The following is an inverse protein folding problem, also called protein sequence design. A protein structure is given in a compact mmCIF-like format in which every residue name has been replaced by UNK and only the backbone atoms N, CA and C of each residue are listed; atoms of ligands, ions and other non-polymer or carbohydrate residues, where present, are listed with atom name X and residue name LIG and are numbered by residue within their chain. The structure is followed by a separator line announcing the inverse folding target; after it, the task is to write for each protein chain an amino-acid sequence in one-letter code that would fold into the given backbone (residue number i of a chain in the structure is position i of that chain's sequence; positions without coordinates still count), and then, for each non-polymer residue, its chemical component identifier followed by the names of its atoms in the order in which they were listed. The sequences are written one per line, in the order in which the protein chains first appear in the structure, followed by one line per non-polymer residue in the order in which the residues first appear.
data_IF_954828036534
#
_entry.id   IF_954828036534
#
_cell.length_a   1.000
_cell.length_b   1.000
_cell.length_c   1.000
_cell.angle_alpha   90.00
_cell.angle_beta   90.00
_cell.angle_gamma   90.00
#
_symmetry.space_group_name_H-M   'P 1'
#
loop_
_entity.id
_entity.type
_entity.pdbx_description
1 polymer ?
#
# COMPACT_ATOMS: atom_id res chain seq x y z
N UNK A 1 -2.70 4.72 -6.38
CA UNK A 1 -3.60 4.67 -5.47
C UNK A 1 -3.46 3.57 -5.21
N UNK A 2 -3.48 3.01 -3.88
CA UNK A 2 -4.13 1.89 -2.62
C UNK A 2 -5.35 1.86 -2.37
N UNK A 3 -6.65 0.99 -2.22
CA UNK A 3 -7.68 1.10 -1.80
C UNK A 3 -7.92 -0.19 -1.11
N UNK A 4 -8.50 0.00 -0.19
CA UNK A 4 -9.74 -1.11 0.34
C UNK A 4 -11.13 -0.45 -0.01
N UNK A 5 -11.99 -1.30 -1.06
CA UNK A 5 -13.14 -0.94 -1.50
C UNK A 5 -14.54 -1.71 -1.17
N UNK A 6 -15.59 -1.44 -0.78
CA UNK A 6 -17.07 -1.89 -0.72
C UNK A 6 -17.64 -1.89 -1.62
N UNK A 7 -18.14 -2.82 -1.93
CA UNK A 7 -19.40 -2.87 -3.09
C UNK A 7 -20.85 -2.53 -2.92
N UNK A 8 -21.10 -1.44 -3.52
CA UNK A 8 -22.06 -0.69 -3.73
C UNK A 8 -23.43 -1.63 -3.55
N UNK A 9 -23.29 -2.81 -4.25
CA UNK A 9 -24.46 -3.15 -4.45
C UNK A 9 -24.61 -4.24 -3.11
N UNK A 10 -24.06 -4.37 -2.05
CA UNK A 10 -24.05 -5.23 -1.38
C UNK A 10 -25.24 -4.81 -0.04
N UNK A 11 -26.20 -5.81 0.70
CA UNK A 11 -26.87 -4.94 1.27
C UNK A 11 -26.43 -4.48 2.54
N UNK A 12 -24.91 -4.88 3.19
CA UNK A 12 -24.88 -4.50 4.24
C UNK A 12 -23.63 -3.48 4.47
N UNK A 13 -22.53 -3.37 3.08
CA UNK A 13 -21.54 -2.32 3.09
C UNK A 13 -22.12 -1.37 1.45
N UNK A 14 -22.97 -1.54 1.11
CA UNK A 14 -23.58 -0.89 -0.36
C UNK A 14 -24.02 0.39 -0.33
N UNK A 15 -25.12 0.90 -0.68
CA UNK A 15 -26.05 1.82 -0.82
C UNK A 15 -27.08 1.76 0.26
N UNK A 16 -27.40 0.53 0.39
CA UNK A 16 -28.56 0.56 0.32
C UNK A 16 -30.37 0.75 0.10
N UNK A 17 -31.26 0.56 0.46
CA UNK A 17 -32.71 0.46 -0.36
C UNK A 17 -33.29 1.69 0.08
N UNK A 18 -33.45 1.38 1.28
CA UNK A 18 -33.96 3.05 2.36
C UNK A 18 -32.77 4.20 2.91
N UNK A 19 -33.53 5.17 2.69
CA UNK A 19 -32.94 6.17 3.54
C UNK A 19 -32.16 6.29 4.85
N UNK A 20 -32.30 4.97 5.55
CA UNK A 20 -32.28 4.26 6.82
C UNK A 20 -31.16 3.26 6.83
N UNK A 21 -31.33 2.84 5.53
CA UNK A 21 -29.82 1.77 5.25
C UNK A 21 -29.07 2.07 4.58
N UNK A 22 -29.37 3.41 3.87
CA UNK A 22 -28.20 4.01 3.31
C UNK A 22 -27.17 4.81 4.42
N UNK A 23 -28.16 5.48 5.40
CA UNK A 23 -27.08 6.27 6.29
C UNK A 23 -26.40 5.04 7.32
N UNK A 24 -27.32 3.86 7.76
CA UNK A 24 -26.19 2.78 8.21
C UNK A 24 -25.45 2.24 7.72
N UNK A 25 -25.23 2.02 6.44
CA UNK A 25 -24.66 1.14 5.77
C UNK A 25 -23.32 2.50 5.32
N UNK A 26 -23.07 3.93 5.46
CA UNK A 26 -22.49 5.00 5.31
C UNK A 26 -21.90 4.60 6.37
N UNK A 27 -22.46 4.88 8.11
CA UNK A 27 -21.72 4.84 8.87
C UNK A 27 -20.79 3.79 9.32
N UNK A 28 -21.19 2.71 8.96
CA UNK A 28 -20.93 1.17 9.25
C UNK A 28 -19.39 1.79 8.06
N UNK A 29 -19.37 1.42 6.55
CA UNK A 29 -17.67 2.03 5.68
C UNK A 29 -17.23 3.17 6.82
N UNK A 30 -17.55 4.76 7.28
CA UNK A 30 -16.86 5.35 7.69
C UNK A 30 -16.33 4.57 9.43
N UNK A 31 -16.85 4.24 9.89
CA UNK A 31 -16.56 3.19 10.91
C UNK A 31 -15.34 2.44 10.58
N UNK A 32 -15.15 1.65 9.19
CA UNK A 32 -14.13 0.85 9.38
C UNK A 32 -13.07 1.53 8.32
N UNK A 33 -13.23 2.99 7.81
CA UNK A 33 -12.37 3.43 7.51
C UNK A 33 -11.24 4.52 8.41
N UNK A 34 -12.05 4.31 9.70
CA UNK A 34 -11.49 4.96 11.14
C UNK A 34 -10.54 4.17 11.41
N UNK A 35 -11.43 2.83 11.67
CA UNK A 35 -10.42 1.59 12.30
C UNK A 35 -9.08 1.29 11.44
N UNK A 36 -9.35 1.29 10.42
CA UNK A 36 -7.60 1.15 9.49
C UNK A 36 -7.32 2.07 9.67
N UNK A 37 -5.66 1.63 10.53
CA UNK A 37 -4.63 2.56 10.35
C UNK A 37 -3.93 2.43 9.33
N UNK A 38 -3.96 3.02 8.45
CA UNK A 38 -3.00 2.81 7.08
C UNK A 38 -2.04 3.49 7.44
N UNK A 39 -1.63 4.17 8.41
CA UNK A 39 0.15 5.06 8.66
C UNK A 39 0.82 3.94 9.35
N UNK A 40 0.11 2.77 10.06
CA UNK A 40 0.80 1.57 10.72
C UNK A 40 1.00 0.73 9.68
N UNK A 41 -0.10 0.82 8.56
CA UNK A 41 0.46 -0.19 7.43
C UNK A 41 1.55 -0.09 6.72
N UNK A 42 1.62 1.42 6.18
CA UNK A 42 3.08 2.08 5.80
C UNK A 42 4.25 1.53 6.58
N UNK A 43 3.84 1.89 8.28
CA UNK A 43 5.54 1.94 8.70
C UNK A 43 6.05 0.18 8.80
N UNK A 44 5.33 -0.33 8.37
CA UNK A 44 5.28 -2.08 8.62
C UNK A 44 5.35 -2.68 7.44
N UNK A 45 4.68 -2.23 6.05
CA UNK A 45 5.29 -3.34 5.05
C UNK A 45 5.56 -2.41 3.34
N UNK A 46 5.51 -1.19 3.87
CA UNK A 46 6.08 -0.25 2.81
C UNK A 46 6.97 0.50 3.33
N UNK A 47 7.44 0.53 4.90
CA UNK A 47 8.76 0.67 5.19
C UNK A 47 8.85 2.43 5.45
N UNK A 48 7.58 3.08 5.44
CA UNK A 48 7.59 3.97 5.03
C UNK A 48 7.96 4.64 3.85
N UNK A 49 7.88 4.22 2.91
CA UNK A 49 7.73 4.58 1.60
C UNK A 49 6.70 4.96 0.72
N UNK A 50 5.82 5.52 1.30
CA UNK A 50 3.93 6.01 1.25
C UNK A 50 3.76 6.80 1.67
N UNK A 51 2.74 7.58 0.96
CA UNK A 51 1.99 8.38 1.94
C UNK A 51 0.57 8.05 2.41
N UNK A 52 -0.12 8.17 3.40
CA UNK A 52 -0.96 8.16 3.32
C UNK A 52 -2.52 8.69 2.50
N UNK A 53 -3.11 8.00 1.77
CA UNK A 53 -4.38 8.56 0.86
C UNK A 53 -5.82 9.42 1.41
N UNK A 54 -6.22 10.37 1.48
CA UNK A 54 -6.86 11.58 2.22
C UNK A 54 -8.27 11.34 0.96
N UNK A 55 -7.86 11.04 -0.03
CA UNK A 55 -8.97 10.49 -1.24
C UNK A 55 -8.15 9.70 -2.49
N UNK A 56 -9.36 9.90 -3.48
CA UNK A 56 -8.55 9.17 -4.79
C UNK A 56 -7.43 9.78 -5.43
N UNK A 57 -7.04 10.48 -5.46
CA UNK A 57 -6.60 11.35 -5.87
C UNK A 57 -5.02 12.16 -5.51
N UNK A 58 -3.71 11.49 -6.19
CA UNK A 58 -2.46 11.73 -5.30
C UNK A 58 -1.56 12.38 -5.48
N UNK A 59 -0.47 13.29 -5.42
CA UNK A 59 0.06 14.31 -4.88
C UNK A 59 0.48 14.21 -6.52
N UNK A 60 0.46 15.72 -7.16
CA UNK A 60 1.25 15.78 -8.11
C UNK A 60 0.66 16.16 -9.37
N UNK A 61 -0.81 15.98 -9.45
CA UNK A 61 -1.73 16.21 -10.15
C UNK A 61 -2.34 17.48 -10.15
N UNK A 62 -2.71 17.75 -11.49
CA UNK A 62 -3.77 19.07 -11.58
C UNK A 62 -4.69 18.98 -10.83
N UNK A 63 -5.61 19.84 -10.16
CA UNK A 63 -6.31 19.55 -8.86
C UNK A 63 -6.57 19.28 -7.39
N UNK A 64 -4.87 18.71 -7.49
CA UNK A 64 -4.29 18.13 -5.97
C UNK A 64 -3.94 19.38 -5.17
N UNK A 65 -4.79 19.53 -4.17
CA UNK A 65 -4.40 21.01 -3.37
C UNK A 65 -4.39 20.68 -1.70
N UNK A 66 -2.88 21.64 -1.01
CA UNK A 66 -2.39 21.23 -0.07
C UNK A 66 -3.51 21.51 1.32
N UNK A 67 -4.37 22.50 0.60
CA UNK A 67 -5.61 22.99 1.35
C UNK A 67 -7.20 22.19 1.17
N UNK A 68 -7.07 21.34 0.39
CA UNK A 68 -8.04 20.93 -0.63
C UNK A 68 -8.71 19.38 0.24
N UNK A 69 -9.99 19.11 -0.29
CA UNK A 69 -10.27 17.98 -0.11
C UNK A 69 -8.90 16.38 -0.31
N UNK A 70 -8.12 16.67 -0.85
CA UNK A 70 -7.13 15.76 -1.60
C UNK A 70 -6.18 15.44 -0.48
N UNK A 71 -6.03 16.67 0.76
CA UNK A 71 -5.07 16.74 1.33
C UNK A 71 -5.23 16.09 2.89
N UNK A 72 -6.71 16.18 2.90
CA UNK A 72 -7.09 15.80 4.45
C UNK A 72 -8.60 15.39 4.19
N UNK A 73 -8.91 14.44 4.52
CA UNK A 73 -10.29 13.63 4.74
C UNK A 73 -10.42 13.81 6.37
N UNK A 74 -11.81 14.64 6.81
CA UNK A 74 -12.37 14.94 7.63
C UNK A 74 -12.94 13.79 8.32
N UNK A 75 -13.71 12.56 7.41
CA UNK A 75 -13.79 11.64 8.25
C UNK A 75 -13.34 10.80 8.78
N UNK A 76 -12.31 10.29 8.59
CA UNK A 76 -11.17 9.59 8.96
C UNK A 76 -10.26 10.65 10.01
N UNK A 77 -9.90 11.90 9.76
CA UNK A 77 -9.17 12.44 10.50
C UNK A 77 -9.57 13.97 11.42
N UNK A 78 -9.00 14.38 12.01
CA UNK A 78 -8.98 15.55 12.55
C UNK A 78 -7.81 16.87 12.48
N UNK A 79 -8.43 17.55 13.31
CA UNK A 79 -7.36 18.78 13.01
C UNK A 79 -7.37 19.54 14.62
N UNK A 80 -6.46 19.23 15.20
CA UNK A 80 -6.11 19.70 16.59
C UNK A 80 -5.96 21.46 16.94
N UNK A 81 -6.03 21.61 18.03
CA UNK A 81 -5.96 22.85 17.95
C UNK A 81 -4.57 24.00 17.83
N UNK A 82 -3.68 23.10 18.04
CA UNK A 82 -2.07 23.51 17.67
C UNK A 82 -1.92 23.09 15.96
N UNK A 83 -3.35 22.98 15.23
CA UNK A 83 -3.55 22.82 13.55
C UNK A 83 -2.35 21.55 12.86
N UNK A 84 -2.20 20.29 13.71
CA UNK A 84 -1.81 19.05 13.62
C UNK A 84 -3.21 18.54 13.21
N UNK A 85 -2.90 17.21 12.20
CA UNK A 85 -3.50 16.58 11.41
C UNK A 85 -3.21 15.19 12.32
N UNK A 86 -4.37 14.47 12.85
CA UNK A 86 -3.97 13.63 13.08
C UNK A 86 -5.61 12.11 12.68
N UNK A 87 -5.38 10.82 12.34
CA UNK A 87 -6.32 10.22 12.65
C UNK A 87 -7.19 10.22 13.86
N UNK A 88 -8.33 10.13 13.39
CA UNK A 88 -9.77 9.96 14.58
C UNK A 88 -9.45 8.60 15.93
N UNK A 89 -9.52 8.33 17.17
CA UNK A 89 -9.69 7.67 17.78
C UNK A 89 -10.46 6.38 17.33
N UNK A 90 -9.77 4.94 18.08
CA UNK A 90 -11.27 4.40 17.78
C UNK A 90 -12.26 4.01 18.31
N UNK A 91 -12.24 4.56 19.36
CA UNK A 91 -13.45 5.01 19.84
C UNK A 91 -14.79 5.77 19.48
N UNK A 92 -14.25 6.54 18.58
CA UNK A 92 -15.23 7.21 17.35
C UNK A 92 -16.05 6.32 16.52
N UNK A 93 -14.65 5.25 16.19
CA UNK A 93 -15.18 4.30 14.74
C UNK A 93 -15.75 3.17 15.84
N UNK A 94 -16.01 2.98 16.73
CA UNK A 94 -16.73 2.39 17.63
C UNK A 94 -18.01 2.91 17.73
N UNK A 95 -18.16 4.11 18.00
CA UNK A 95 -19.29 5.43 18.47
C UNK A 95 -20.08 5.27 17.37
N UNK A 96 -19.24 5.33 16.24
CA UNK A 96 -19.76 4.83 14.51
C UNK A 96 -20.57 3.61 14.38
N UNK A 97 -20.29 2.91 14.44
CA UNK A 97 -20.31 1.64 14.45
C UNK A 97 -21.44 1.42 15.50
N UNK A 98 -21.84 1.88 16.14
CA UNK A 98 -23.22 1.14 17.44
C UNK A 98 -23.80 2.26 16.36
N UNK A 99 -24.01 3.16 16.21
CA UNK A 99 -25.18 4.17 15.44
C UNK A 99 -25.29 3.61 14.03
N UNK A 100 -24.36 2.54 13.15
CA UNK A 100 -24.50 1.76 12.30
C UNK A 100 -25.69 0.50 12.85
N UNK A 101 -25.71 0.15 14.33
CA UNK A 101 -26.67 -0.84 14.56
C UNK A 101 -26.04 -2.09 14.93
N UNK A 102 -24.49 -1.81 14.84
CA UNK A 102 -23.35 -2.66 15.17
C UNK A 102 -22.90 -2.61 16.46
N UNK A 103 -23.02 -2.26 17.83
CA UNK A 103 -22.61 -1.76 19.17
C UNK A 103 -21.36 -2.98 19.23
N UNK A 104 -20.63 -2.83 19.54
CA UNK A 104 -19.25 -4.25 19.95
C UNK A 104 -19.25 -5.01 18.67
N UNK A 105 -19.40 -4.37 17.19
CA UNK A 105 -19.17 -5.78 16.28
C UNK A 105 -20.87 -6.85 16.11
N UNK A 106 -21.65 -6.29 16.74
CA UNK A 106 -22.55 -7.15 16.70
C UNK A 106 -24.15 -6.59 16.20
N UNK A 107 -24.79 -7.20 15.47
CA UNK A 107 -26.05 -6.87 15.02
C UNK A 107 -27.14 -6.37 16.14
N UNK A 108 -27.51 -5.10 16.64
CA UNK A 108 -28.25 -4.67 17.70
C UNK A 108 -29.25 -5.71 17.81
N UNK A 109 -30.46 -5.86 16.87
CA UNK A 109 -31.48 -6.69 17.06
C UNK A 109 -31.65 -8.38 17.13
N UNK A 110 -30.48 -8.77 16.84
CA UNK A 110 -30.39 -10.21 16.83
C UNK A 110 -29.19 -10.94 17.45
N UNK A 111 -27.99 -9.91 18.26
CA UNK A 111 -27.15 -10.18 18.58
C UNK A 111 -25.98 -11.33 17.71
N UNK A 112 -26.49 -11.21 16.65
CA UNK A 112 -25.12 -12.19 15.83
C UNK A 112 -23.71 -10.96 15.64
N UNK A 113 -22.76 -11.69 15.62
CA UNK A 113 -21.53 -11.11 15.00
C UNK A 113 -22.06 -10.46 13.78
N UNK A 114 -20.89 -9.05 13.80
CA UNK A 114 -21.04 -8.54 12.41
C UNK A 114 -19.76 -9.55 11.57
N UNK A 115 -20.20 -10.30 10.16
CA UNK A 115 -19.16 -10.78 9.66
C UNK A 115 -19.18 -10.45 8.33
N UNK A 116 -17.96 -9.88 8.02
CA UNK A 116 -17.28 -8.99 6.41
C UNK A 116 -16.32 -9.69 5.50
N UNK A 117 -16.96 -9.86 4.27
CA UNK A 117 -16.29 -11.05 3.86
C UNK A 117 -15.14 -9.87 2.80
N UNK A 118 -13.80 -10.37 2.65
CA UNK A 118 -13.10 -10.07 1.74
C UNK A 118 -12.72 -10.68 0.92
N UNK A 119 -12.77 -10.63 -0.40
CA UNK A 119 -12.37 -10.91 -1.56
C UNK A 119 -11.00 -10.43 -1.71
N UNK A 120 -10.14 -11.53 -1.92
CA UNK A 120 -8.53 -10.86 -2.37
C UNK A 120 -8.11 -12.10 -3.49
N UNK A 121 -7.05 -11.37 -3.89
CA UNK A 121 -6.16 -12.01 -4.98
C UNK A 121 -4.66 -12.71 -4.36
N UNK A 122 -5.32 -13.80 -4.36
CA UNK A 122 -4.03 -14.93 -3.24
C UNK A 122 -3.23 -15.35 -4.22
N UNK A 123 -1.76 -14.34 -3.70
CA UNK A 123 -0.59 -15.26 -4.05
C UNK A 123 -0.17 -15.50 -2.36
N UNK A 124 -0.17 -16.99 -2.56
CA UNK A 124 0.29 -17.81 -0.96
C UNK A 124 1.68 -16.96 -0.42
N UNK A 125 2.07 -16.17 -0.10
CA UNK A 125 3.57 -15.66 0.88
C UNK A 125 3.63 -15.81 2.16
N UNK A 126 4.59 -15.54 3.32
CA UNK A 126 5.08 -15.46 3.91
C UNK A 126 3.73 -14.21 4.45
N UNK A 127 4.50 -12.63 3.42
CA UNK A 127 4.38 -11.54 3.66
C UNK A 127 2.87 -11.35 3.72
N UNK A 128 2.40 -12.18 2.49
CA UNK A 128 0.63 -11.75 2.40
C UNK A 128 -0.19 -12.39 3.38
N UNK A 129 0.32 -13.84 4.30
CA UNK A 129 -0.10 -13.72 5.24
C UNK A 129 -0.21 -12.93 6.14
N UNK A 130 0.94 -12.27 6.61
CA UNK A 130 1.21 -11.44 7.49
C UNK A 130 0.19 -9.88 7.13
N UNK A 131 0.32 -9.37 6.12
CA UNK A 131 -0.73 -8.60 5.37
C UNK A 131 -2.33 -8.74 5.54
N UNK A 132 -2.59 -9.82 5.77
CA UNK A 132 -4.35 -10.66 5.78
C UNK A 132 -4.28 -10.69 6.79
N UNK A 133 -3.66 -10.89 7.95
CA UNK A 133 -3.45 -11.09 9.79
C UNK A 133 -3.66 -9.76 9.80
N UNK A 134 -3.07 -8.43 9.85
CA UNK A 134 -3.17 -7.10 9.92
C UNK A 134 -4.67 -6.86 9.49
N UNK A 135 -4.88 -6.81 8.48
CA UNK A 135 -6.47 -6.61 7.78
C UNK A 135 -7.55 -7.17 8.88
N UNK A 136 -7.55 -8.44 9.32
CA UNK A 136 -8.31 -8.99 10.05
C UNK A 136 -7.92 -8.54 11.65
N UNK A 137 -6.87 -7.99 12.60
CA UNK A 137 -6.79 -7.02 13.80
C UNK A 137 -7.32 -5.55 13.55
N UNK A 138 -7.08 -5.14 12.22
CA UNK A 138 -8.08 -3.73 12.28
C UNK A 138 -9.20 -3.93 12.61
N UNK A 139 -10.00 -4.83 11.75
CA UNK A 139 -11.38 -5.26 12.07
C UNK A 139 -11.36 -5.12 12.97
N UNK A 140 -10.79 -6.37 13.99
CA UNK A 140 -10.97 -6.56 15.19
C UNK A 140 -11.10 -5.61 16.44
N UNK A 141 -10.41 -4.41 15.88
CA UNK A 141 -10.33 -3.42 17.34
C UNK A 141 -11.66 -2.57 17.25
N UNK A 142 -12.74 -3.30 16.43
CA UNK A 142 -13.77 -2.12 16.29
C UNK A 142 -15.31 -3.54 16.51
N UNK A 143 -14.36 -4.64 16.79
CA UNK A 143 -15.44 -6.00 17.15
C UNK A 143 -15.63 -6.63 15.74
N UNK A 144 -15.87 -6.17 14.29
CA UNK A 144 -15.90 -7.04 13.43
C UNK A 144 -15.40 -7.70 13.30
N UNK A 145 -15.80 -8.91 12.63
CA UNK A 145 -15.13 -10.43 11.89
C UNK A 145 -14.81 -10.55 10.38
N UNK A 146 -13.76 -10.50 9.73
CA UNK A 146 -13.19 -10.18 8.73
C UNK A 146 -13.02 -11.89 8.44
N UNK A 147 -14.08 -12.42 6.81
CA UNK A 147 -13.47 -13.61 6.63
C UNK A 147 -12.65 -13.43 5.32
N UNK A 148 -11.85 -13.80 5.02
CA UNK A 148 -10.82 -13.89 3.98
C UNK A 148 -10.81 -14.73 2.92
N UNK A 149 -11.37 -14.81 1.93
CA UNK A 149 -11.99 -15.36 0.45
C UNK A 149 -10.87 -14.88 -0.50
N UNK A 150 -9.51 -16.14 -0.08
CA UNK A 150 -9.01 -15.80 -1.35
C UNK A 150 -8.98 -16.81 -2.41
N UNK A 151 -8.71 -16.05 -3.70
CA UNK A 151 -9.22 -16.76 -4.95
C UNK A 151 -7.87 -16.60 -5.93
N UNK A 152 -7.43 -17.29 -7.02
CA UNK A 152 -7.17 -16.67 -7.91
C UNK A 152 -7.47 -15.80 -9.00
N UNK A 153 -6.52 -15.04 -9.93
CA UNK A 153 -7.10 -13.44 -10.31
C UNK A 153 -8.28 -13.81 -10.80
N UNK A 154 -8.25 -14.51 -11.80
CA UNK A 154 -9.40 -14.53 -13.00
C UNK A 154 -10.82 -14.99 -12.49
N UNK A 155 -10.84 -15.50 -11.32
CA UNK A 155 -11.85 -15.88 -9.96
C UNK A 155 -12.32 -14.71 -9.60
N UNK A 156 -11.01 -13.97 -9.25
CA UNK A 156 -11.83 -12.83 -8.48
C UNK A 156 -12.13 -11.50 -9.52
N UNK A 157 -11.49 -11.40 -10.69
CA UNK A 157 -12.01 -10.94 -11.54
C UNK A 157 -13.36 -11.01 -12.32
N UNK A 158 -13.77 -12.42 -12.21
CA UNK A 158 -15.22 -12.65 -12.34
C UNK A 158 -16.20 -12.13 -11.20
N UNK A 159 -15.87 -12.55 -10.10
CA UNK A 159 -16.51 -11.65 -8.68
C UNK A 159 -16.62 -10.47 -8.88
N UNK A 160 -16.00 -9.78 -9.24
CA UNK A 160 -15.98 -8.62 -9.37
C UNK A 160 -17.35 -7.77 -11.01
N UNK A 161 -16.87 -8.29 -11.75
CA UNK A 161 -17.36 -8.29 -12.61
C UNK A 161 -19.16 -7.99 -12.74
N UNK A 162 -19.31 -9.79 -12.39
CA UNK A 162 -20.14 -10.09 -11.82
C UNK A 162 -21.33 -9.10 -10.21
N UNK A 163 -20.16 -8.63 -9.73
CA UNK A 163 -20.91 -8.12 -8.18
C UNK A 163 -20.82 -8.89 -7.11
N UNK A 164 -20.66 -10.10 -7.20
CA UNK A 164 -20.35 -11.01 -6.04
C UNK A 164 -19.20 -10.99 -5.34
N UNK A 165 -18.71 -9.89 -5.20
CA UNK A 165 -18.02 -9.43 -3.77
C UNK A 165 -18.56 -8.22 -3.08
N UNK A 166 -17.86 -8.83 -1.53
CA UNK A 166 -18.23 -7.68 -0.79
C UNK A 166 -17.39 -6.38 -0.31
N UNK A 167 -16.14 -6.73 0.48
CA UNK A 167 -15.05 -6.02 0.11
C UNK A 167 -13.90 -6.28 -0.24
N UNK A 168 -13.09 -5.52 -0.79
CA UNK A 168 -11.55 -5.84 -1.96
C UNK A 168 -10.63 -4.79 -1.49
N UNK A 169 -9.60 -5.52 -2.15
CA UNK A 169 -8.35 -4.77 -2.34
C UNK A 169 -8.04 -4.91 -3.63
N UNK A 170 -7.49 -3.32 -4.25
CA UNK A 170 -7.09 -3.09 -4.95
C UNK A 170 -6.36 -1.91 -5.09
N UNK A 171 -5.78 -1.82 -6.57
CA UNK A 171 -5.03 -0.08 -7.09
C UNK A 171 -5.03 0.39 -7.83
N UNK A 172 -4.44 1.60 -8.53
CA UNK A 172 -4.67 1.92 -9.38
C UNK A 172 -3.17 3.02 -9.77
N UNK A 173 -2.85 2.87 -10.94
CA UNK A 173 -1.74 3.29 -11.51
C UNK A 173 -2.17 4.19 -12.80
N UNK A 174 -1.80 5.59 -12.83
CA UNK A 174 -2.25 6.68 -14.08
C UNK A 174 -1.90 5.89 -15.21
N UNK A 175 -2.79 6.12 -15.81
CA UNK A 175 -2.81 5.72 -17.57
C UNK A 175 -1.95 7.05 -18.56
N UNK A 176 -2.67 8.16 -17.57
CA UNK A 176 -2.30 9.65 -18.37
C UNK A 176 -2.07 10.37 -16.89
N UNK A 177 -0.92 11.47 -17.11
CA UNK A 177 -1.36 12.46 -15.40
C UNK A 177 -2.44 13.71 -16.23
N UNK A 178 -4.06 12.93 -15.79
CA UNK A 178 -5.21 13.70 -14.96
C UNK A 178 -5.84 13.07 -13.87
N UNK A 179 -6.63 14.06 -13.32
CA UNK A 179 -7.48 14.02 -11.91
C UNK A 179 -8.37 13.02 -12.73
N UNK A 180 -8.92 12.95 -13.85
CA UNK A 180 -10.18 12.14 -14.40
C UNK A 180 -9.26 10.89 -14.46
N UNK A 181 -8.62 10.57 -14.25
CA UNK A 181 -7.92 8.59 -14.86
C UNK A 181 -7.78 8.06 -13.22
N UNK A 182 -8.45 8.94 -12.24
CA UNK A 182 -8.23 8.43 -10.39
C UNK A 182 -10.11 8.37 -10.88
N UNK A 183 -10.90 9.79 -10.69
CA UNK A 183 -12.40 9.96 -10.31
C UNK A 183 -12.81 9.26 -11.20
N UNK A 184 -12.87 8.73 -12.90
CA UNK A 184 -13.44 7.77 -13.16
C UNK A 184 -13.54 6.60 -12.63
N UNK A 185 -12.85 6.09 -12.03
CA UNK A 185 -13.00 4.30 -10.94
C UNK A 185 -13.77 4.78 -9.79
N UNK A 186 -14.83 5.67 -9.61
CA UNK A 186 -15.70 5.60 -8.72
C UNK A 186 -17.02 6.43 -10.02
N UNK A 187 -16.75 6.49 -11.13
CA UNK A 187 -18.33 7.47 -12.01
C UNK A 187 -19.00 5.54 -12.35
N UNK A 188 -20.24 6.17 -11.45
CA UNK A 188 -21.54 4.92 -11.82
C UNK A 188 -21.47 4.59 -12.80
N UNK A 189 -21.41 5.02 -14.37
CA UNK A 189 -21.84 4.85 -15.94
C UNK A 189 -20.80 3.89 -16.04
N UNK A 190 -19.19 3.76 -15.41
CA UNK A 190 -18.24 2.96 -15.24
C UNK A 190 -18.44 1.42 -14.33
N UNK A 191 -19.16 1.20 -13.41
CA UNK A 191 -19.64 -0.10 -12.51
C UNK A 191 -19.80 -1.02 -13.54
N UNK A 192 -18.56 -1.80 -13.11
CA UNK A 192 -18.33 -3.35 -13.62
C UNK A 192 -19.53 -4.33 -14.21
N UNK A 193 -20.14 -4.33 -13.26
CA UNK A 193 -21.27 -4.95 -13.34
C UNK A 193 -22.61 -4.60 -14.33
N UNK A 194 -22.15 -3.72 -14.49
CA UNK A 194 -22.98 -2.90 -15.82
C UNK A 194 -22.41 -2.90 -17.03
N UNK A 195 -21.40 -2.81 -17.50
CA UNK A 195 -20.58 -2.80 -18.27
C UNK A 195 -19.80 -4.06 -18.69
N UNK A 196 -20.47 -5.32 -17.86
CA UNK A 196 -19.71 -6.64 -18.56
C UNK A 196 -18.26 -6.77 -18.32
N UNK A 197 -17.32 -5.35 -17.38
CA UNK A 197 -16.09 -5.81 -16.70
C UNK A 197 -15.49 -4.75 -17.51
N UNK A 198 -15.98 -4.11 -18.57
CA UNK A 198 -15.45 -3.14 -19.66
C UNK A 198 -15.47 -2.19 -19.02
N UNK A 199 -15.69 -1.28 -17.95
CA UNK A 199 -15.65 -0.48 -17.13
C UNK A 199 -14.61 -0.66 -16.25
N UNK A 200 -14.26 0.50 -15.04
CA UNK A 200 -13.39 -0.15 -14.30
C UNK A 200 -13.88 0.64 -12.62
N UNK A 201 -15.19 1.14 -12.13
CA UNK A 201 -15.66 1.34 -11.27
C UNK A 201 -15.78 -0.15 -10.72
N UNK A 202 -15.22 -0.62 -9.45
CA UNK A 202 -15.15 -2.11 -8.74
C UNK A 202 -15.79 -1.94 -7.86
N UNK A 203 -16.42 -0.85 -7.22
CA UNK A 203 -17.16 -0.81 -5.80
C UNK A 203 -18.44 -0.91 -6.43
N UNK A 204 -18.77 -0.55 -7.95
CA UNK A 204 -20.50 -0.49 -8.39
C UNK A 204 -20.59 1.15 -7.96
N UNK A 205 -20.17 1.74 -7.24
CA UNK A 205 -20.49 3.30 -6.66
C UNK A 205 -21.41 3.53 -7.80
N UNK A 206 -22.38 4.41 -6.99
CA UNK A 206 -23.41 5.31 -7.71
C UNK A 206 -23.66 6.10 -6.90
N UNK A 207 -23.47 7.41 -7.47
CA UNK A 207 -23.98 8.69 -6.49
C UNK A 207 -24.61 9.88 -7.84
N UNK A 208 -25.79 9.78 -7.98
CA UNK A 208 -26.23 11.24 -9.17
C UNK A 208 -25.32 12.14 -9.27
N UNK A 209 -25.36 13.10 -8.16
CA UNK A 209 -24.53 14.10 -7.58
C UNK A 209 -23.07 14.07 -8.77
N UNK A 210 -22.48 12.88 -7.83
CA UNK A 210 -20.87 12.98 -8.23
C UNK A 210 -20.83 12.64 -9.92
N UNK A 211 -22.14 11.29 -10.26
CA UNK A 211 -21.64 11.26 -11.88
C UNK A 211 -21.93 12.51 -12.41
N UNK A 212 -22.49 13.48 -12.33
CA UNK A 212 -23.14 14.73 -12.76
C UNK A 212 -21.48 15.90 -12.74
N UNK A 213 -21.50 15.81 -11.62
CA UNK A 213 -20.03 16.94 -11.95
C UNK A 213 -18.92 16.04 -12.13
N UNK A 214 -18.91 14.56 -12.48
CA UNK A 214 -17.28 14.20 -12.90
C UNK A 214 -17.88 13.91 -14.70
N UNK A 215 -19.09 13.84 -14.88
CA UNK A 215 -19.35 14.28 -16.45
C UNK A 215 -19.20 15.78 -16.70
N UNK A 216 -19.16 16.38 -16.26
CA UNK A 216 -19.00 18.64 -16.63
C UNK A 216 -17.63 18.30 -16.49
N UNK A 217 -16.40 18.17 -15.81
CA UNK A 217 -15.66 18.47 -15.35
C UNK A 217 -14.62 17.63 -15.94
N UNK A 218 -14.69 16.58 -16.15
CA UNK A 218 -13.87 15.77 -17.78
C UNK A 218 -13.41 16.47 -18.73
N UNK A 219 -14.62 17.30 -19.21
CA UNK A 219 -13.84 18.27 -20.33
C UNK A 219 -13.50 19.37 -20.13
N UNK A 220 -13.47 19.94 -19.26
CA UNK A 220 -13.16 21.27 -18.51
C UNK A 220 -11.94 21.75 -18.94
N UNK A 221 -11.01 22.47 -19.28
CA UNK A 221 -9.55 22.90 -19.26
C UNK A 221 -9.02 23.20 -17.77
N UNK A 222 -8.00 23.19 -17.75
CA UNK A 222 -7.43 23.17 -16.36
C UNK A 222 -7.04 24.38 -16.05
N UNK A 223 -7.93 25.07 -15.27
CA UNK A 223 -8.31 26.32 -14.22
C UNK A 223 -9.08 26.26 -12.53
N UNK A 224 -9.27 27.02 -12.32
CA UNK A 224 -9.68 27.24 -11.08
C UNK A 224 -11.52 26.19 -10.97
N UNK A 225 -11.96 26.46 -11.88
CA UNK A 225 -13.46 25.80 -11.96
C UNK A 225 -13.33 24.25 -12.19
N UNK A 226 -12.14 23.97 -12.75
CA UNK A 226 -12.26 22.54 -12.97
C UNK A 226 -11.57 21.76 -11.28
N UNK A 227 -10.58 22.60 -10.89
CA UNK A 227 -10.04 22.17 -9.78
C UNK A 227 -11.09 22.36 -8.58
N UNK A 228 -11.64 23.40 -8.73
CA UNK A 228 -13.12 23.58 -7.66
C UNK A 228 -13.82 22.04 -7.95
N UNK A 229 -14.03 22.11 -8.95
CA UNK A 229 -14.88 20.70 -9.01
C UNK A 229 -14.27 19.40 -8.84
N UNK A 230 -12.94 18.98 -9.21
CA UNK A 230 -12.30 17.86 -8.78
C UNK A 230 -12.49 17.81 -7.21
N UNK A 231 -12.32 19.44 -6.61
CA UNK A 231 -12.40 19.34 -5.04
C UNK A 231 -13.76 18.47 -4.38
N UNK A 232 -14.81 19.33 -5.09
CA UNK A 232 -16.07 18.77 -4.45
C UNK A 232 -16.64 17.19 -4.90
N UNK A 233 -15.87 16.70 -6.29
CA UNK A 233 -16.09 15.27 -6.34
C UNK A 233 -15.28 14.26 -5.39
N UNK A 234 -14.61 15.23 -5.02
CA UNK A 234 -13.39 14.57 -3.37
C UNK A 234 -14.35 14.27 -2.12
N UNK A 235 -14.81 15.34 -2.12
CA UNK A 235 -15.30 15.77 -0.85
C UNK A 235 -16.68 14.68 -0.98
N UNK A 236 -17.39 14.52 -2.11
CA UNK A 236 -18.51 13.59 -2.19
C UNK A 236 -18.15 12.14 -1.54
N UNK A 237 -17.11 11.63 -2.00
CA UNK A 237 -16.89 10.36 -1.61
C UNK A 237 -15.69 9.88 -0.88
N UNK A 238 -15.22 11.40 -0.18
CA UNK A 238 -15.03 11.16 1.77
C UNK A 238 -16.28 10.84 2.00
N UNK A 239 -17.41 11.45 2.14
CA UNK A 239 -18.68 11.36 3.00
C UNK A 239 -18.95 10.32 2.40
N UNK A 240 -19.52 9.70 1.51
CA UNK A 240 -20.00 8.56 1.03
C UNK A 240 -18.94 6.98 1.32
N UNK A 241 -18.07 7.38 1.50
CA UNK A 241 -16.94 6.44 1.83
C UNK A 241 -17.04 4.66 1.02
N UNK A 242 -16.93 4.80 -0.17
CA UNK A 242 -17.06 3.85 -1.34
C UNK A 242 -15.91 2.80 -1.04
N UNK A 243 -14.68 3.90 -0.40
CA UNK A 243 -13.84 3.36 -0.49
C UNK A 243 -12.72 3.45 1.13
N UNK A 244 -11.96 3.00 1.40
CA UNK A 244 -11.25 3.01 2.85
C UNK A 244 -9.69 3.65 2.03
N UNK A 245 -9.78 4.71 1.90
CA UNK A 245 -8.77 5.11 1.01
C UNK A 245 -7.39 4.89 1.88
N UNK A 246 -6.13 4.19 1.39
CA UNK A 246 -5.10 3.42 1.37
C UNK A 246 -3.79 4.13 1.92
N UNK A 247 -3.24 4.15 0.74
CA UNK A 247 -1.98 5.26 0.41
C UNK A 247 -1.56 5.32 -0.78
N UNK A 248 -0.36 6.35 -1.02
CA UNK A 248 0.17 6.35 -2.42
C UNK A 248 1.74 6.22 -2.04
N UNK A 249 2.19 4.86 -2.57
CA UNK A 249 3.19 4.04 -2.86
C UNK A 249 3.94 5.13 -3.35
N UNK A 250 5.40 5.48 -2.78
CA UNK A 250 6.66 6.22 -3.58
C UNK A 250 7.72 5.06 -3.79
N UNK A 251 8.02 5.75 -5.07
CA UNK A 251 8.74 4.75 -5.60
C UNK A 251 10.54 4.93 -5.74
N UNK A 252 11.01 4.55 -5.85
CA UNK A 252 12.57 4.95 -6.27
C UNK A 252 13.15 4.13 -6.66
N UNK A 253 14.13 5.02 -7.47
CA UNK A 253 15.00 4.19 -9.13
C UNK A 253 16.63 4.71 -9.09
N UNK A 254 17.32 3.82 -9.06
CA UNK A 254 18.98 3.82 -8.95
C UNK A 254 19.16 3.93 -10.56
N UNK A 255 20.13 4.33 -11.06
CA UNK A 255 20.81 4.48 -12.37
C UNK A 255 22.22 3.96 -12.26
N UNK A 256 23.01 3.51 -12.79
CA UNK A 256 24.27 3.53 -12.88
C UNK A 256 24.56 5.26 -13.61
N UNK A 257 25.61 5.02 -13.32
CA UNK A 257 26.30 6.69 -13.59
C UNK A 257 25.93 6.89 -15.29
N UNK A 258 25.99 5.30 -15.99
CA UNK A 258 26.26 4.98 -17.25
C UNK A 258 25.07 4.98 -18.46
N UNK A 259 23.99 5.14 -17.69
CA UNK A 259 22.27 5.10 -18.17
C UNK A 259 21.80 6.58 -17.73
N UNK A 260 22.16 7.10 -18.81
CA UNK A 260 21.62 8.94 -19.09
C UNK A 260 19.88 8.97 -19.49
N UNK A 261 19.32 10.03 -18.89
CA UNK A 261 18.03 10.18 -19.23
C UNK A 261 16.85 9.35 -18.51
N UNK A 262 17.63 8.52 -17.17
CA UNK A 262 16.77 7.60 -16.52
C UNK A 262 16.55 8.58 -15.75
N UNK A 263 15.08 8.86 -15.73
CA UNK A 263 13.97 9.46 -15.08
C UNK A 263 12.37 8.78 -14.82
N UNK A 264 12.31 8.35 -13.36
CA UNK A 264 11.20 7.55 -12.51
C UNK A 264 9.99 8.70 -12.92
N UNK A 265 9.32 7.26 -13.83
CA UNK A 265 7.87 7.75 -14.05
C UNK A 265 6.91 6.46 -14.49
N UNK A 266 5.70 7.00 -13.60
CA UNK A 266 4.71 5.54 -13.96
C UNK A 266 3.80 5.93 -14.76
N UNK A 267 3.59 7.06 -15.12
CA UNK A 267 2.87 7.26 -16.43
C UNK A 267 3.53 6.68 -17.64
N UNK A 268 4.44 6.86 -18.29
CA UNK A 268 4.87 6.51 -19.61
C UNK A 268 5.80 4.99 -19.65
N UNK A 269 4.41 4.19 -20.19
CA UNK A 269 4.59 2.89 -20.59
C UNK A 269 6.17 2.24 -20.69
N UNK A 270 6.40 3.02 -22.11
CA UNK A 270 7.83 2.92 -22.40
C UNK A 270 8.87 3.88 -22.50
N UNK A 271 10.02 3.96 -21.12
CA UNK A 271 10.57 4.54 -21.17
C UNK A 271 12.05 4.24 -21.69
N UNK A 272 12.00 3.30 -22.20
CA UNK A 272 13.30 2.85 -22.67
C UNK A 272 13.79 3.24 -23.65
N UNK A 273 12.94 3.87 -24.69
CA UNK A 273 13.25 4.63 -25.48
C UNK A 273 14.35 6.03 -25.05
N UNK A 274 13.70 6.71 -24.09
CA UNK A 274 14.24 7.72 -23.52
C UNK A 274 15.84 7.55 -23.48
N UNK A 275 16.36 5.84 -22.90
CA UNK A 275 17.37 5.98 -22.26
C UNK A 275 18.65 5.99 -22.95
N UNK A 276 19.85 6.34 -22.78
CA UNK A 276 20.90 6.13 -23.60
C UNK A 276 21.66 5.55 -22.84
N UNK A 277 22.63 4.57 -23.01
CA UNK A 277 23.38 3.98 -22.54
C UNK A 277 25.21 4.26 -23.02
N UNK A 278 26.19 4.60 -22.01
CA UNK A 278 27.29 4.65 -22.28
C UNK A 278 28.28 3.62 -22.16
N UNK A 279 28.67 3.12 -23.27
CA UNK A 279 29.39 1.88 -23.65
C UNK A 279 30.57 1.87 -22.56
N UNK A 280 31.51 3.35 -22.66
CA UNK A 280 32.77 3.37 -22.62
C UNK A 280 33.02 3.72 -21.14
N UNK A 281 32.06 4.43 -20.87
CA UNK A 281 31.93 4.72 -18.86
C UNK A 281 31.51 3.41 -18.43
N UNK A 282 30.61 2.58 -18.83
CA UNK A 282 30.12 0.92 -18.03
C UNK A 282 31.48 0.35 -18.05
N UNK A 283 32.29 -0.01 -19.59
CA UNK A 283 33.37 -0.69 -19.41
C UNK A 283 34.43 -0.39 -18.45
N UNK A 284 34.64 1.18 -18.62
CA UNK A 284 35.62 1.31 -17.43
C UNK A 284 35.19 1.06 -16.14
N UNK A 285 33.84 1.52 -15.61
CA UNK A 285 33.27 1.15 -14.21
C UNK A 285 33.65 -0.34 -13.87
N UNK A 286 33.01 -0.84 -15.03
CA UNK A 286 32.99 -2.22 -14.59
C UNK A 286 34.58 -3.39 -14.28
N UNK A 287 35.22 -2.58 -14.78
CA UNK A 287 36.58 -2.60 -14.95
C UNK A 287 37.45 -2.44 -13.55
N UNK A 288 37.04 -0.99 -13.10
CA UNK A 288 37.49 -0.77 -11.74
C UNK A 288 36.47 -1.28 -10.63
N UNK A 289 35.39 -1.72 -10.44
CA UNK A 289 34.48 -2.64 -9.41
C UNK A 289 35.45 -3.41 -9.37
N UNK A 290 35.38 -4.42 -10.41
CA UNK A 290 36.38 -5.82 -10.62
C UNK A 290 37.37 -6.17 -9.96
N UNK A 291 38.27 -5.36 -9.80
CA UNK A 291 39.69 -4.99 -9.68
C UNK A 291 40.08 -5.91 -8.28
N UNK A 292 40.60 -6.68 -7.90
CA UNK A 292 40.83 -8.03 -6.92
C UNK A 292 41.20 -6.61 -5.91
N UNK A 293 40.64 -7.04 -4.70
CA UNK A 293 41.13 -6.17 -3.39
C UNK A 293 42.22 -7.83 -2.83
N UNK A 294 43.69 -7.40 -2.61
CA UNK A 294 44.33 -8.01 -2.32
C UNK A 294 44.70 -7.93 -0.49
N UNK A 295 44.39 -6.71 -0.01
CA UNK A 295 44.56 -6.38 1.51
C UNK A 295 44.25 -7.40 2.06
N UNK A 296 42.78 -8.10 2.36
CA UNK A 296 42.39 -8.75 2.96
C UNK A 296 42.81 -10.13 3.45
N UNK A 297 43.18 -10.64 2.07
CA UNK A 297 44.25 -12.02 1.90
C UNK A 297 45.72 -11.60 2.80
N UNK A 298 46.49 -10.54 2.84
CA UNK A 298 47.50 -10.22 3.23
C UNK A 298 47.37 -10.05 4.32
N UNK A 299 46.20 -9.71 5.10
CA UNK A 299 46.11 -9.25 6.54
C UNK A 299 45.87 -11.04 7.08
N UNK A 300 45.27 -11.87 6.52
CA UNK A 300 44.80 -13.24 6.82
C UNK A 300 46.12 -14.11 6.72
N UNK A 301 46.79 -13.95 5.60
CA UNK A 301 48.21 -14.55 5.69
C UNK A 301 49.20 -13.72 6.85
N UNK A 302 49.27 -12.84 7.26
CA UNK A 302 49.87 -12.19 8.70
C UNK A 302 49.08 -12.57 9.89
N UNK A 303 47.81 -12.79 9.73
CA UNK A 303 47.55 -13.24 10.78
C UNK A 303 47.58 -14.63 11.00
N UNK A 304 47.48 -15.50 10.31
CA UNK A 304 48.03 -16.69 10.17
C UNK A 304 49.59 -17.43 10.78
N UNK A 305 50.47 -16.51 9.86
CA UNK A 305 51.75 -16.51 9.98
C UNK A 305 51.97 -15.93 12.07
N UNK A 306 51.63 -15.11 12.47
CA UNK A 306 51.45 -14.61 13.86
C UNK A 306 50.89 -16.00 15.21
N UNK A 307 49.96 -16.87 14.56
CA UNK A 307 49.72 -17.84 15.62
C UNK A 307 50.36 -18.86 15.26
N UNK A 308 51.23 -19.39 13.73
CA UNK A 308 51.22 -21.35 13.50
C UNK A 308 52.64 -20.86 13.61
N UNK A 309 53.78 -19.19 13.55
CA UNK A 309 54.70 -19.26 13.60
C UNK A 309 55.55 -19.59 15.22
N UNK A 310 55.00 -19.01 16.26
CA UNK A 310 55.08 -19.28 17.47
C UNK A 310 54.93 -20.55 17.87
N UNK A 311 53.68 -21.18 17.18
CA UNK A 311 52.86 -22.25 17.54
C UNK A 311 54.42 -23.18 17.23
N UNK A 312 54.36 -23.24 15.80
CA UNK A 312 55.67 -24.31 15.54
C UNK A 312 57.08 -24.05 16.28
N UNK A 313 57.71 -22.92 16.26
CA UNK A 313 58.54 -22.46 17.08
C UNK A 313 58.45 -23.40 18.84
N UNK A 314 57.38 -23.67 19.12
CA UNK A 314 57.47 -23.92 20.69
C UNK A 314 57.11 -25.28 20.64
N UNK A 315 56.51 -26.29 19.59
CA UNK A 315 56.42 -27.22 19.26
C UNK A 315 58.12 -28.18 19.30
N UNK A 316 58.94 -27.10 18.49
CA UNK A 316 60.20 -28.00 17.70
C UNK A 316 61.02 -27.35 19.56
N UNK A 317 60.57 -26.46 20.17
CA UNK A 317 61.13 -26.40 21.57
C UNK A 317 61.53 -28.02 22.05
N UNK A 318 59.73 -28.34 22.56
CA UNK A 318 59.74 -29.06 23.06
C UNK A 318 59.60 -30.38 22.51
N UNK A 319 59.80 -30.99 21.62
CA UNK A 319 60.76 -31.80 20.58
C UNK A 319 62.29 -32.24 20.99
N UNK A 320 62.90 -31.13 20.72
CA UNK A 320 63.97 -30.56 21.41
C UNK A 320 64.55 -30.96 23.01
N UNK A 321 63.49 -30.98 23.58
CA UNK A 321 64.22 -30.96 25.18
C UNK A 321 63.84 -32.00 26.04
N UNK A 322 62.54 -33.20 25.20
CA UNK A 322 62.26 -34.59 24.98
C UNK A 322 63.58 -35.30 24.26
N UNK A 323 64.22 -34.92 23.61
CA UNK A 323 65.21 -36.13 22.88
C UNK A 323 66.17 -35.80 23.47
N UNK A 324 67.04 -34.39 24.47
CA UNK A 324 67.94 -34.39 25.30
C UNK A 324 67.65 -34.88 26.57
N UNK A 325 66.21 -35.25 27.35
CA UNK A 325 66.61 -35.55 28.43
C UNK A 325 66.50 -37.62 28.10
N UNK A 326 65.69 -38.19 27.06
CA UNK A 326 66.20 -39.82 26.68
C UNK A 326 67.65 -39.71 26.76
N UNK A 327 68.33 -38.85 26.43
CA UNK A 327 70.16 -39.19 25.86
C UNK A 327 70.68 -38.88 27.18
N UNK A 328 70.49 -38.33 28.45
CA UNK A 328 70.75 -38.25 29.29
C UNK A 328 70.56 -39.24 30.49
N UNK A 329 69.07 -40.01 30.15
CA UNK A 329 68.73 -41.49 30.91
C UNK A 329 69.17 -42.54 30.44
N UNK A 330 70.18 -42.47 29.37
CA UNK A 330 70.83 -43.21 28.68
C UNK A 330 72.43 -43.43 29.21
N UNK A 331 72.73 -42.87 29.76
CA UNK A 331 74.32 -42.87 30.08
C UNK A 331 74.22 -43.26 31.71
#
# INVERSE_FOLDING_TARGET
NTYFGFNWMDPVVGEGKTPEERERNKKLRQAISIAMDWEEYIQIFEKGLASPAHGPLPPGLFGYREDGAAAFNPIVYEKTEDGLVRRKSIEEAKKLLAEAGYPGGRDAKTGEPLVLNLDFQAAASPSTKAMLDWYQKQFAKIGIQLDIRGTDYNRFQDKVISGNHQLFLWGWLADYPDAENFLFLLYGPNAKSKTGGSGENASNYQNPKYDELFSRMRYMDEGPDKAEAINELIKIVQEDAPWTFGYFPTSSAAFHQWVHNGKPTQVVRNHIQYLRLDPETRVKAIKEWNKPIYWPLLVFVLLSALVIIPAVALHRKRERMTARTTEEDVK
#
